data_IF_580715426759
#
_entry.id   IF_580715426759
#
_cell.length_a   1.000
_cell.length_b   1.000
_cell.length_c   1.000
_cell.angle_alpha   90.00
_cell.angle_beta   90.00
_cell.angle_gamma   90.00
#
_symmetry.space_group_name_H-M   'P 1'
#
loop_
_entity.id
_entity.type
_entity.pdbx_description
1 polymer ?
#
# COMPACT_ATOMS: atom_id res chain seq x y z
N UNK A 1 2.21 -29.51 29.91
CA UNK A 1 2.15 -30.97 29.99
C UNK A 1 1.88 -30.64 28.68
N UNK A 2 3.20 -31.44 27.50
CA UNK A 2 2.77 -31.71 26.18
C UNK A 2 3.16 -33.43 26.36
N UNK A 3 1.91 -33.87 25.57
CA UNK A 3 1.78 -35.51 25.64
C UNK A 3 3.56 -36.03 24.34
N UNK A 4 3.85 -36.97 24.58
CA UNK A 4 4.84 -37.26 23.58
C UNK A 4 4.27 -38.44 22.26
N UNK A 5 5.79 -38.55 21.71
CA UNK A 5 5.43 -39.72 20.60
C UNK A 5 5.17 -40.97 21.33
N UNK A 6 4.56 -42.12 21.26
CA UNK A 6 3.60 -42.27 19.32
C UNK A 6 2.24 -41.48 20.34
N UNK A 7 2.20 -40.82 21.27
CA UNK A 7 0.72 -40.59 21.91
C UNK A 7 0.43 -39.29 21.17
N UNK A 8 1.43 -38.45 21.12
CA UNK A 8 1.06 -37.16 20.11
C UNK A 8 1.72 -37.54 18.41
N UNK A 9 0.64 -37.30 17.79
CA UNK A 9 1.32 -37.10 16.19
C UNK A 9 0.30 -35.88 15.32
N UNK A 10 1.41 -35.34 15.66
CA UNK A 10 0.71 -33.71 14.39
C UNK A 10 0.53 -34.15 12.96
N UNK A 11 0.43 -35.01 12.73
CA UNK A 11 -0.23 -35.54 11.13
C UNK A 11 -0.81 -36.16 11.44
N UNK A 12 -2.04 -36.38 12.18
CA UNK A 12 -3.36 -37.11 12.24
C UNK A 12 -4.53 -35.69 12.06
N UNK A 13 -3.88 -34.75 12.20
CA UNK A 13 -4.86 -33.69 11.96
C UNK A 13 -4.58 -32.91 10.80
N UNK A 14 -3.63 -33.72 9.76
CA UNK A 14 -2.99 -33.63 8.61
C UNK A 14 -3.57 -34.39 7.73
N UNK A 15 -4.30 -35.76 7.72
CA UNK A 15 -4.46 -36.78 7.26
C UNK A 15 -5.11 -36.43 6.23
N UNK A 16 -6.39 -35.94 6.16
CA UNK A 16 -7.75 -35.53 5.30
C UNK A 16 -7.53 -34.07 4.83
N UNK A 17 -8.33 -33.62 3.88
CA UNK A 17 -8.80 -32.46 3.67
C UNK A 17 -9.71 -31.70 4.69
N UNK A 18 -10.90 -32.35 5.10
CA UNK A 18 -11.82 -31.84 6.00
C UNK A 18 -10.91 -31.61 7.22
N UNK A 19 -10.16 -32.35 8.05
CA UNK A 19 -9.42 -32.37 8.98
C UNK A 19 -8.53 -31.26 8.79
N UNK A 20 -8.14 -31.19 7.74
CA UNK A 20 -7.33 -29.64 7.84
C UNK A 20 -7.76 -28.34 7.32
N UNK A 21 -9.11 -28.45 6.85
CA UNK A 21 -9.31 -27.42 6.66
C UNK A 21 -10.17 -27.58 8.35
N UNK A 22 -10.78 -28.25 9.05
CA UNK A 22 -11.11 -27.87 11.02
C UNK A 22 -10.27 -27.11 11.59
N UNK A 23 -8.62 -27.45 11.16
CA UNK A 23 -7.92 -26.95 11.89
C UNK A 23 -6.76 -25.72 11.76
N UNK A 24 -7.68 -25.63 10.53
CA UNK A 24 -6.59 -24.14 10.03
C UNK A 24 -6.62 -22.91 10.79
N UNK A 25 -5.83 -21.92 11.21
CA UNK A 25 -6.18 -21.25 11.99
C UNK A 25 -6.23 -19.60 11.61
N UNK A 26 -6.00 -19.64 9.90
CA UNK A 26 -6.43 -18.57 9.39
C UNK A 26 -7.12 -18.88 8.25
N UNK A 27 -8.06 -17.94 7.57
CA UNK A 27 -8.90 -18.30 6.03
C UNK A 27 -8.19 -16.31 5.45
N UNK A 28 -8.09 -16.92 4.16
CA UNK A 28 -8.04 -15.58 3.35
C UNK A 28 -9.39 -15.51 3.00
N UNK A 29 -9.66 -13.91 2.40
CA UNK A 29 -10.74 -14.32 2.04
C UNK A 29 -10.90 -12.69 0.86
N UNK A 30 -11.24 -12.57 0.10
CA UNK A 30 -11.08 -11.40 -0.82
C UNK A 30 -11.83 -9.94 -0.55
N UNK A 31 -12.01 -9.55 1.22
CA UNK A 31 -12.43 -8.62 2.33
C UNK A 31 -10.78 -8.27 2.85
N UNK A 32 -10.27 -9.09 2.79
CA UNK A 32 -8.47 -8.81 3.40
C UNK A 32 -7.71 -7.81 1.75
N UNK A 33 -8.03 -8.14 0.93
CA UNK A 33 -7.10 -7.56 -0.37
C UNK A 33 -7.54 -6.06 -0.61
N UNK A 34 -6.39 -5.09 -0.70
CA UNK A 34 -6.45 -4.01 -1.13
C UNK A 34 -5.91 -3.70 -2.67
N UNK A 35 -6.39 -3.22 -3.38
CA UNK A 35 -5.96 -3.35 -4.77
C UNK A 35 -5.14 -2.24 -5.31
N UNK A 36 -3.76 -2.00 -5.22
CA UNK A 36 -3.28 -1.14 -5.54
C UNK A 36 -3.07 -0.92 -7.43
N UNK A 37 -3.72 0.30 -7.82
CA UNK A 37 -4.49 0.83 -9.33
C UNK A 37 -3.20 2.03 -9.63
N UNK A 38 -2.56 2.37 -10.44
CA UNK A 38 -1.95 2.99 -11.62
C UNK A 38 -3.21 4.05 -12.50
N UNK A 39 -2.89 5.09 -12.34
CA UNK A 39 -3.70 6.56 -12.84
C UNK A 39 -3.07 7.25 -14.05
N UNK A 40 -3.47 7.26 -14.61
CA UNK A 40 -3.33 8.12 -16.23
C UNK A 40 -3.70 9.51 -16.47
N UNK A 41 -3.05 9.88 -17.20
CA UNK A 41 -3.87 10.95 -18.04
C UNK A 41 -4.69 10.72 -19.68
N UNK A 42 -5.33 11.42 -20.06
CA UNK A 42 -6.54 10.83 -21.66
C UNK A 42 -7.51 10.01 -21.22
N UNK A 43 -8.22 9.21 -22.47
CA UNK A 43 -9.33 8.88 -21.95
C UNK A 43 -9.26 7.35 -23.18
N UNK A 44 -9.94 6.28 -22.92
CA UNK A 44 -10.04 5.25 -22.54
C UNK A 44 -8.42 4.44 -22.71
N UNK A 45 -7.90 4.62 -22.11
CA UNK A 45 -6.17 4.46 -22.15
C UNK A 45 -5.70 3.35 -21.14
N UNK A 46 -5.20 2.30 -21.68
CA UNK A 46 -4.85 1.27 -21.28
C UNK A 46 -3.03 1.09 -21.34
N UNK A 47 -2.05 1.52 -20.01
CA UNK A 47 -1.24 1.42 -20.49
C UNK A 47 0.21 0.33 -19.74
N UNK A 48 0.03 -1.00 -20.40
CA UNK A 48 0.89 -2.28 -19.55
C UNK A 48 2.47 -1.29 -19.09
N UNK A 49 2.17 -1.69 -17.99
CA UNK A 49 3.77 -1.92 -17.08
C UNK A 49 4.54 -3.19 -16.98
N UNK A 50 5.54 -2.94 -18.11
CA UNK A 50 6.68 -4.10 -18.74
C UNK A 50 7.13 -4.78 -17.56
N UNK A 51 7.42 -4.19 -16.58
CA UNK A 51 8.42 -4.73 -15.14
C UNK A 51 7.33 -5.07 -14.08
N UNK A 52 5.91 -5.20 -14.66
CA UNK A 52 4.66 -5.79 -13.77
C UNK A 52 3.52 -6.34 -14.48
N UNK A 53 4.49 -7.57 -15.06
CA UNK A 53 3.27 -8.29 -16.10
C UNK A 53 2.08 -8.12 -15.52
N UNK A 54 0.42 -8.01 -16.61
CA UNK A 54 -0.58 -7.79 -15.98
C UNK A 54 -1.29 -6.68 -15.18
N UNK A 55 -0.05 -5.84 -15.07
CA UNK A 55 -0.33 -4.58 -14.07
C UNK A 55 0.03 -3.69 -15.45
N UNK A 56 -1.18 -2.18 -15.63
CA UNK A 56 -1.21 -1.02 -16.22
C UNK A 56 -1.74 0.05 -15.72
N UNK A 57 -1.48 1.05 -15.98
CA UNK A 57 -1.88 2.54 -15.83
C UNK A 57 -3.13 2.59 -16.92
N UNK A 58 -4.15 3.08 -16.22
CA UNK A 58 -5.50 3.17 -16.87
C UNK A 58 -5.39 5.23 -16.47
N UNK A 59 -6.39 5.77 -17.50
CA UNK A 59 -6.88 6.98 -17.55
C UNK A 59 -8.64 6.61 -16.60
N UNK A 60 -8.97 7.78 -16.05
CA UNK A 60 -9.93 8.37 -14.98
C UNK A 60 -10.86 7.18 -15.28
N UNK A 61 -11.98 7.15 -17.02
CA UNK A 61 -12.58 6.23 -17.50
C UNK A 61 -12.42 4.50 -16.73
N UNK A 62 -11.23 4.85 -17.22
CA UNK A 62 -10.51 3.07 -17.18
C UNK A 62 -10.62 2.71 -15.69
N UNK A 63 -10.21 3.71 -14.63
CA UNK A 63 -10.06 3.41 -12.97
C UNK A 63 -11.69 2.75 -12.41
N UNK A 64 -12.43 3.67 -13.13
CA UNK A 64 -13.77 3.35 -13.08
C UNK A 64 -14.65 2.38 -13.26
N UNK A 65 -14.13 1.57 -14.15
CA UNK A 65 -14.02 0.56 -14.78
C UNK A 65 -13.47 -0.59 -13.98
N UNK A 66 -12.03 -0.16 -13.49
CA UNK A 66 -11.49 -1.14 -12.35
C UNK A 66 -12.02 -0.97 -11.21
N UNK A 67 -12.58 -0.33 -10.65
CA UNK A 67 -13.59 -0.04 -9.08
C UNK A 67 -14.85 -0.73 -8.97
N UNK A 68 -15.31 -0.45 -10.33
CA UNK A 68 -16.52 -2.21 -10.93
C UNK A 68 -16.46 -3.15 -10.57
N UNK A 69 -15.19 -3.36 -11.17
CA UNK A 69 -14.58 -5.19 -11.06
C UNK A 69 -14.40 -5.44 -9.69
N UNK A 70 -13.69 -4.42 -8.85
CA UNK A 70 -12.91 -4.54 -7.77
C UNK A 70 -14.42 -4.98 -6.89
N UNK A 71 -15.53 -4.14 -6.75
CA UNK A 71 -16.70 -3.97 -6.22
C UNK A 71 -17.30 -5.70 -6.52
N UNK A 72 -17.23 -6.22 -7.57
CA UNK A 72 -17.65 -6.93 -8.12
C UNK A 72 -17.29 -8.52 -7.50
N UNK A 73 -16.04 -8.31 -7.53
CA UNK A 73 -14.57 -9.63 -6.79
C UNK A 73 -14.82 -9.16 -5.00
N UNK A 74 -15.72 -8.50 -4.65
CA UNK A 74 -15.65 -8.49 -2.99
C UNK A 74 -14.30 -7.65 -2.86
N UNK A 75 -13.63 -6.84 -3.28
CA UNK A 75 -12.26 -6.41 -2.44
C UNK A 75 -12.97 -4.82 -2.39
N UNK A 76 -13.02 -5.01 -0.96
CA UNK A 76 -13.54 -3.62 -0.11
C UNK A 76 -12.82 -2.64 -0.70
N UNK A 77 -11.49 -2.18 -1.11
CA UNK A 77 -10.92 -1.10 -1.19
C UNK A 77 -9.87 -0.68 -2.47
N UNK A 78 -9.57 0.13 -3.02
CA UNK A 78 -8.70 0.54 -3.77
C UNK A 78 -7.45 1.44 -3.10
N UNK A 79 -5.89 1.30 -3.77
CA UNK A 79 -5.40 2.24 -3.38
C UNK A 79 -4.72 2.68 -4.45
N UNK A 80 -4.88 4.00 -4.35
CA UNK A 80 -4.35 4.71 -5.89
C UNK A 80 -3.01 5.50 -6.50
N UNK A 81 -2.61 5.51 -6.92
CA UNK A 81 -1.25 6.38 -7.70
C UNK A 81 -1.20 6.89 -8.54
N UNK A 82 -0.72 8.15 -8.75
CA UNK A 82 -0.58 8.61 -9.93
C UNK A 82 0.35 8.53 -10.88
N UNK A 83 0.78 8.09 -11.86
CA UNK A 83 1.40 8.66 -13.16
C UNK A 83 1.28 10.20 -13.59
N UNK A 84 1.94 10.54 -12.57
CA UNK A 84 1.71 12.11 -13.06
C UNK A 84 2.45 12.84 -14.19
N UNK A 85 1.66 13.21 -15.46
CA UNK A 85 2.60 13.53 -16.33
C UNK A 85 4.08 14.59 -15.97
N UNK A 86 5.52 14.50 -16.89
CA UNK A 86 6.57 15.27 -16.67
C UNK A 86 6.10 16.69 -16.44
N UNK A 87 5.43 17.26 -17.23
CA UNK A 87 5.32 18.64 -17.74
C UNK A 87 4.56 19.26 -16.53
N UNK A 88 4.19 18.46 -15.61
CA UNK A 88 3.09 18.81 -14.09
C UNK A 88 4.09 18.71 -12.80
N UNK A 89 5.18 17.97 -13.09
CA UNK A 89 6.32 18.08 -12.20
C UNK A 89 7.15 18.81 -11.64
N UNK A 90 7.24 19.35 -10.34
CA UNK A 90 8.00 21.00 -9.90
C UNK A 90 9.38 20.35 -8.95
N UNK A 91 9.75 21.05 -8.95
CA UNK A 91 10.67 20.99 -7.40
C UNK A 91 10.19 21.15 -5.82
N UNK A 92 8.98 21.92 -6.74
CA UNK A 92 7.96 22.22 -4.48
C UNK A 92 6.88 21.41 -5.12
N UNK A 93 6.87 20.04 -5.77
CA UNK A 93 5.35 19.85 -5.62
C UNK A 93 3.98 19.75 -5.96
N UNK A 94 4.36 21.25 -6.54
CA UNK A 94 2.77 21.86 -6.54
C UNK A 94 1.74 21.08 -7.22
N UNK A 95 1.62 20.16 -7.81
CA UNK A 95 0.48 19.30 -8.41
C UNK A 95 -0.15 18.49 -7.39
N UNK A 96 0.74 18.37 -6.30
CA UNK A 96 0.21 17.74 -5.44
C UNK A 96 -0.80 18.47 -4.40
N UNK A 97 -1.32 19.93 -4.41
CA UNK A 97 -1.79 20.96 -3.94
C UNK A 97 -3.51 20.98 -4.76
N UNK A 98 -2.98 20.68 -6.52
CA UNK A 98 -3.92 21.08 -7.23
C UNK A 98 -5.15 20.27 -7.19
N UNK A 99 -6.79 21.01 -6.90
CA UNK A 99 -7.74 20.34 -6.93
C UNK A 99 -8.47 19.04 -7.84
N UNK A 100 -7.89 19.77 -9.12
CA UNK A 100 -7.73 18.95 -10.46
C UNK A 100 -6.41 18.26 -10.46
N UNK A 101 -5.79 17.70 -9.74
CA UNK A 101 -5.07 16.71 -10.50
C UNK A 101 -5.62 15.43 -10.72
N UNK A 102 -4.34 14.80 -11.32
CA UNK A 102 -4.99 13.19 -11.41
C UNK A 102 -5.64 12.48 -10.48
N UNK A 103 -5.19 12.28 -9.49
CA UNK A 103 -6.08 11.51 -8.50
C UNK A 103 -7.12 12.14 -7.61
N UNK A 104 -7.08 13.60 -7.55
CA UNK A 104 -8.75 13.92 -7.19
C UNK A 104 -9.73 13.80 -8.28
N UNK A 105 -9.30 14.11 -9.58
CA UNK A 105 -10.15 14.01 -10.49
C UNK A 105 -10.67 12.25 -10.38
N UNK A 106 -9.56 10.91 -10.43
CA UNK A 106 -10.04 9.76 -10.23
C UNK A 106 -10.88 9.36 -9.04
N UNK A 107 -10.60 9.90 -7.76
CA UNK A 107 -11.59 9.75 -6.52
C UNK A 107 -12.57 10.32 -6.79
N UNK A 108 -13.11 11.39 -7.46
CA UNK A 108 -14.45 12.27 -7.72
C UNK A 108 -15.28 11.17 -8.62
N UNK A 109 -14.60 10.38 -9.82
CA UNK A 109 -14.98 9.35 -10.68
C UNK A 109 -15.45 8.60 -10.00
N UNK A 110 -14.51 8.22 -9.01
CA UNK A 110 -15.13 6.42 -8.42
C UNK A 110 -16.13 6.75 -7.13
N UNK A 111 -16.25 7.89 -6.49
CA UNK A 111 -17.06 8.02 -5.89
C UNK A 111 -18.81 8.20 -6.40
N UNK A 112 -18.50 8.98 -7.46
CA UNK A 112 -19.79 8.81 -7.95
C UNK A 112 -20.48 7.99 -8.62
N UNK A 113 -19.62 6.87 -9.10
CA UNK A 113 -19.87 5.62 -10.17
C UNK A 113 -20.20 4.35 -9.15
N UNK A 114 -18.70 4.35 -7.88
CA UNK A 114 -19.21 2.99 -7.21
C UNK A 114 -18.59 3.46 -5.85
N UNK A 115 -19.90 4.73 -5.02
CA UNK A 115 -19.67 4.95 -3.33
C UNK A 115 -19.65 3.98 -2.40
N UNK A 116 -19.86 2.51 -2.71
CA UNK A 116 -19.56 1.79 -2.03
C UNK A 116 -18.40 1.20 -1.78
N UNK A 117 -17.31 1.50 -2.48
CA UNK A 117 -15.80 1.35 -2.45
C UNK A 117 -15.13 1.98 -1.65
N UNK A 118 -14.03 1.22 -0.59
CA UNK A 118 -13.16 2.37 0.02
C UNK A 118 -12.07 2.85 -0.97
N UNK A 119 -11.91 4.38 -0.63
CA UNK A 119 -10.75 4.81 -1.68
C UNK A 119 -9.61 5.01 -0.26
N UNK A 120 -8.33 4.63 -0.60
CA UNK A 120 -7.00 4.93 -0.07
C UNK A 120 -6.24 5.55 -1.14
N UNK A 121 -6.08 6.81 -0.47
CA UNK A 121 -4.92 7.94 -1.24
C UNK A 121 -3.62 7.82 -0.57
N UNK A 122 -2.28 7.57 -1.27
CA UNK A 122 -1.24 8.15 -1.12
C UNK A 122 -0.80 9.68 -0.57
N UNK A 123 0.01 9.58 0.72
CA UNK A 123 0.52 10.92 0.80
C UNK A 123 2.25 10.89 0.54
N UNK A 124 2.40 11.45 -0.21
CA UNK A 124 3.48 11.52 -0.66
C UNK A 124 3.89 12.92 -1.81
N UNK A 125 4.98 13.27 -1.56
CA UNK A 125 5.46 13.88 -3.34
C UNK A 125 6.10 13.88 -3.98
N UNK A 126 6.60 11.92 -3.89
CA UNK A 126 7.53 11.88 -5.13
C UNK A 126 6.97 10.95 -6.17
N UNK A 127 5.59 11.36 -6.61
CA UNK A 127 4.78 11.35 -7.94
C UNK A 127 4.68 12.55 -8.54
N UNK A 128 5.07 13.84 -7.69
CA UNK A 128 4.90 15.04 -8.10
C UNK A 128 6.16 15.84 -8.35
N UNK A 129 7.43 15.52 -7.61
CA UNK A 129 8.13 16.21 -7.56
C UNK A 129 9.45 15.53 -9.28
N UNK A 130 10.21 16.60 -9.07
CA UNK A 130 10.93 16.63 -10.75
C UNK A 130 12.21 15.60 -10.12
N UNK A 131 12.79 15.70 -8.46
CA UNK A 131 13.77 14.82 -7.92
C UNK A 131 13.42 13.47 -7.64
N UNK A 132 11.69 12.97 -7.50
CA UNK A 132 11.49 11.90 -7.10
C UNK A 132 11.72 11.06 -5.65
N UNK A 133 12.12 12.51 -4.71
CA UNK A 133 12.02 12.36 -2.75
C UNK A 133 10.40 12.33 -2.53
N UNK A 134 10.33 12.03 -1.35
CA UNK A 134 9.15 12.02 -0.73
C UNK A 134 8.77 13.35 -0.26
N UNK A 135 9.84 14.54 -0.29
CA UNK A 135 9.43 15.61 0.56
C UNK A 135 10.78 16.60 -0.49
N UNK A 136 10.53 17.92 0.46
CA UNK A 136 11.06 19.27 -0.75
C UNK A 136 12.39 18.74 -0.25
N UNK A 137 13.33 18.78 -0.97
CA UNK A 137 14.85 18.75 -1.42
C UNK A 137 15.89 20.05 -0.96
N UNK A 138 17.22 20.15 0.10
CA UNK A 138 17.42 21.69 0.20
C UNK A 138 18.59 21.30 -0.49
N UNK A 139 19.52 22.39 -0.51
CA UNK A 139 20.86 22.85 -1.25
C UNK A 139 21.68 21.45 -0.95
N UNK A 140 22.10 20.76 0.22
CA UNK A 140 22.28 19.83 0.16
C UNK A 140 22.64 18.35 0.42
N UNK A 141 21.56 18.45 -0.23
CA UNK A 141 20.45 17.24 -0.99
C UNK A 141 19.56 16.98 0.01
N UNK A 142 19.50 16.98 1.20
CA UNK A 142 18.35 16.96 2.27
C UNK A 142 17.02 17.55 2.02
N UNK A 143 16.20 15.63 2.66
CA UNK A 143 14.62 16.15 2.17
C UNK A 143 14.32 16.62 3.97
N UNK A 144 13.91 17.92 4.19
CA UNK A 144 13.23 18.70 5.09
C UNK A 144 12.53 18.09 5.37
N UNK A 145 12.43 17.99 6.46
CA UNK A 145 11.02 17.38 7.45
C UNK A 145 9.89 18.17 7.83
N UNK A 146 9.85 19.36 8.03
CA UNK A 146 8.70 20.32 8.55
C UNK A 146 8.04 21.07 7.32
N UNK A 147 8.93 21.44 6.78
CA UNK A 147 8.63 21.93 5.54
C UNK A 147 8.31 21.01 4.02
N UNK A 148 8.03 19.61 4.28
CA UNK A 148 7.57 18.73 3.14
C UNK A 148 6.39 18.79 4.63
N UNK A 149 6.52 18.64 5.43
CA UNK A 149 5.17 18.20 6.23
C UNK A 149 3.76 18.92 6.33
N UNK A 150 4.25 20.52 5.99
CA UNK A 150 3.35 21.65 5.84
C UNK A 150 2.57 21.01 3.95
N UNK A 151 2.94 20.73 3.24
CA UNK A 151 2.79 20.35 1.83
C UNK A 151 1.59 19.17 1.62
N UNK A 152 2.46 18.06 3.69
CA UNK A 152 1.43 16.92 2.77
C UNK A 152 0.21 17.08 3.27
N UNK A 153 0.23 18.25 4.45
CA UNK A 153 -0.76 18.44 5.17
C UNK A 153 -2.20 18.87 4.08
N UNK A 154 -1.49 19.85 3.53
CA UNK A 154 -2.83 20.58 2.64
C UNK A 154 -2.72 19.30 1.31
N UNK A 155 -2.07 18.57 0.58
CA UNK A 155 -2.23 17.44 0.15
C UNK A 155 -3.55 16.46 0.53
N UNK A 156 -3.16 16.36 2.08
CA UNK A 156 -4.41 15.20 2.82
C UNK A 156 -5.81 15.84 2.68
N UNK A 157 -5.73 17.32 2.78
CA UNK A 157 -6.82 17.79 2.70
C UNK A 157 -7.53 18.01 1.43
N UNK A 158 -6.64 17.76 0.56
CA UNK A 158 -7.07 18.24 -0.94
C UNK A 158 -7.31 16.42 -1.24
N UNK A 159 -7.21 15.80 -1.12
CA UNK A 159 -7.62 14.47 -1.02
C UNK A 159 -8.70 14.12 -0.23
N UNK A 160 -8.89 14.68 0.70
CA UNK A 160 -10.26 14.40 1.61
C UNK A 160 -11.03 15.14 1.06
N UNK A 161 -11.16 16.24 0.26
CA UNK A 161 -12.17 16.75 0.03
C UNK A 161 -12.62 16.37 -1.33
N UNK A 162 -11.52 15.76 -2.31
CA UNK A 162 -11.81 15.23 -3.41
C UNK A 162 -12.43 13.21 -3.32
N UNK A 163 -12.85 13.18 -1.72
CA UNK A 163 -13.55 11.97 -1.22
C UNK A 163 -12.44 10.54 -1.29
N UNK A 164 -11.61 10.92 -0.23
CA UNK A 164 -10.62 9.31 -0.08
C UNK A 164 -11.83 9.24 1.16
N UNK A 165 -11.26 7.82 1.40
CA UNK A 165 -11.40 7.69 2.82
C UNK A 165 -10.78 7.15 3.84
N UNK A 166 -9.21 7.51 3.18
CA UNK A 166 -8.03 6.66 3.83
C UNK A 166 -7.16 7.14 3.07
N UNK A 167 -6.39 8.38 4.23
CA UNK A 167 -5.17 9.22 3.84
C UNK A 167 -4.11 8.10 4.31
N UNK A 168 -2.71 8.04 3.52
CA UNK A 168 -2.02 6.89 3.71
C UNK A 168 -1.00 7.37 3.45
N UNK A 169 -0.55 8.16 4.36
CA UNK A 169 1.24 9.11 4.64
C UNK A 169 1.95 8.17 4.14
N UNK A 170 2.32 7.94 3.12
CA UNK A 170 3.86 7.10 3.11
C UNK A 170 5.09 7.66 3.16
N UNK A 171 5.48 9.10 3.21
CA UNK A 171 6.22 10.01 3.19
C UNK A 171 7.89 9.43 4.16
N UNK A 172 7.24 8.97 5.00
CA UNK A 172 7.89 8.57 6.31
C UNK A 172 9.05 10.15 6.98
N UNK A 173 7.99 11.21 7.19
CA UNK A 173 8.64 12.34 7.69
C UNK A 173 7.94 12.00 9.67
N UNK A 174 8.49 12.57 10.51
CA UNK A 174 8.54 13.06 11.32
C UNK A 174 7.34 13.52 12.04
N UNK A 175 6.14 13.20 12.34
CA UNK A 175 5.57 14.59 12.94
C UNK A 175 4.06 13.96 11.92
N UNK A 176 3.81 13.61 11.05
CA UNK A 176 3.54 14.02 9.65
C UNK A 176 1.89 13.14 10.21
N UNK A 177 1.88 12.45 11.16
CA UNK A 177 0.54 11.60 11.60
C UNK A 177 -0.48 12.70 11.97
N UNK A 178 0.15 13.27 13.21
CA UNK A 178 -0.45 13.99 13.97
C UNK A 178 -0.77 15.52 13.39
N UNK A 179 0.09 15.72 12.26
CA UNK A 179 -0.27 16.91 11.84
C UNK A 179 -1.49 17.11 10.82
N UNK A 180 -1.55 15.89 9.77
CA UNK A 180 -2.49 15.21 9.14
C UNK A 180 -3.89 15.38 9.84
N UNK A 181 -3.74 14.80 10.77
CA UNK A 181 -4.87 14.38 11.63
C UNK A 181 -5.52 15.75 12.30
N UNK A 182 -4.72 16.21 12.82
CA UNK A 182 -5.11 17.66 13.43
C UNK A 182 -6.31 18.58 12.24
N UNK A 183 -5.37 18.63 11.20
CA UNK A 183 -6.20 19.54 9.59
C UNK A 183 -6.64 18.39 9.15
N UNK A 184 -7.14 17.29 9.20
CA UNK A 184 -8.54 16.45 9.27
C UNK A 184 -9.56 17.11 10.05
N UNK A 185 -8.87 16.77 11.38
CA UNK A 185 -10.87 17.15 12.35
C UNK A 185 -10.61 18.71 12.16
N UNK A 186 -9.91 19.94 12.24
CA UNK A 186 -10.23 21.13 11.72
C UNK A 186 -11.19 21.33 10.29
N UNK A 187 -10.52 20.56 9.92
CA UNK A 187 -11.36 20.64 8.05
C UNK A 187 -12.77 20.00 8.32
N UNK A 188 -13.41 19.48 9.37
CA UNK A 188 -14.31 18.58 9.11
C UNK A 188 -14.60 17.24 8.58
N UNK A 189 -13.34 16.54 8.79
CA UNK A 189 -13.40 15.09 7.92
C UNK A 189 -12.93 14.38 9.04
N UNK A 190 -13.98 14.76 9.89
CA UNK A 190 -13.55 13.84 11.08
C UNK A 190 -13.74 12.19 11.18
N UNK A 191 -14.14 11.49 9.70
CA UNK A 191 -14.27 10.09 9.73
C UNK A 191 -13.25 9.48 8.75
N UNK A 192 -12.10 10.48 7.93
CA UNK A 192 -11.30 10.04 6.88
C UNK A 192 -10.32 9.35 7.63
N UNK A 193 -10.13 8.40 7.67
CA UNK A 193 -8.59 7.27 8.42
C UNK A 193 -7.50 7.75 7.69
N UNK A 194 -6.35 7.57 8.70
CA UNK A 194 -5.14 7.41 8.52
C UNK A 194 -4.86 5.79 8.75
N UNK A 195 -4.31 5.59 7.35
CA UNK A 195 -3.53 4.58 7.59
C UNK A 195 -1.99 4.15 7.44
N UNK A 196 -1.32 5.22 8.60
CA UNK A 196 0.01 5.70 8.44
C UNK A 196 0.93 4.34 8.02
N UNK A 197 2.08 4.42 6.56
CA UNK A 197 2.92 3.62 6.69
C UNK A 197 4.03 3.82 7.74
N UNK A 198 3.81 3.33 9.07
CA UNK A 198 4.62 3.43 9.80
C UNK A 198 6.07 2.66 9.92
N UNK A 199 6.11 1.95 9.30
CA UNK A 199 7.22 0.75 9.24
C UNK A 199 7.32 0.67 7.71
N UNK A 200 7.95 1.86 7.20
CA UNK A 200 8.12 2.09 5.27
C UNK A 200 9.83 2.00 5.33
N UNK A 201 10.49 0.74 4.81
CA UNK A 201 11.65 0.39 4.72
C UNK A 201 12.27 1.28 3.53
N UNK A 202 13.94 1.30 3.76
CA UNK A 202 14.59 1.54 2.50
C UNK A 202 14.86 0.33 1.86
N UNK A 203 14.03 0.08 1.07
CA UNK A 203 14.26 -1.43 0.21
C UNK A 203 14.33 -1.23 -1.04
N UNK A 204 15.39 -2.21 -1.56
CA UNK A 204 15.36 -2.71 -2.98
C UNK A 204 14.37 -2.88 -4.03
N UNK A 205 13.16 -3.49 -3.01
CA UNK A 205 11.84 -4.06 -3.79
C UNK A 205 10.86 -3.29 -4.47
N UNK A 206 11.18 -1.71 -4.67
CA UNK A 206 10.72 -0.77 -4.72
C UNK A 206 11.25 -0.39 -6.47
N UNK A 207 11.91 -1.41 -7.01
CA UNK A 207 12.16 -0.79 -8.33
C UNK A 207 11.24 -1.18 -9.47
N UNK A 208 10.00 -1.91 -9.65
CA UNK A 208 9.34 -1.97 -10.79
C UNK A 208 8.05 -0.69 -10.37
N UNK A 209 7.58 -0.52 -9.09
CA UNK A 209 6.96 0.28 -8.77
C UNK A 209 7.33 2.05 -9.21
N UNK A 210 8.41 2.45 -9.22
CA UNK A 210 9.11 3.73 -9.79
C UNK A 210 8.90 3.62 -11.26
N UNK A 211 8.81 2.56 -11.95
CA UNK A 211 8.88 2.62 -13.26
C UNK A 211 7.19 2.95 -13.54
N UNK A 212 6.38 1.41 -12.59
CA UNK A 212 5.08 2.55 -12.71
C UNK A 212 4.42 3.21 -12.71
N UNK A 213 4.91 4.61 -11.87
CA UNK A 213 4.91 5.87 -11.41
C UNK A 213 5.86 7.10 -12.40
N UNK A 214 6.37 6.39 -12.96
CA UNK A 214 7.20 7.29 -14.20
C UNK A 214 8.63 8.12 -13.24
N UNK A 215 8.78 7.49 -11.77
CA UNK A 215 10.07 8.02 -11.26
C UNK A 215 11.46 7.40 -11.36
N UNK A 216 11.31 6.70 -12.40
CA UNK A 216 12.49 5.90 -12.72
C UNK A 216 13.56 6.88 -13.11
N UNK A 217 14.52 6.51 -12.86
CA UNK A 217 15.92 7.83 -12.90
C UNK A 217 15.81 9.34 -12.47
N UNK A 218 14.18 10.04 -11.98
CA UNK A 218 14.32 11.44 -11.25
C UNK A 218 15.45 11.09 -9.53
N UNK A 219 14.92 9.91 -8.95
CA UNK A 219 15.56 9.73 -7.66
C UNK A 219 17.22 9.97 -7.82
N UNK A 220 17.27 11.20 -7.14
CA UNK A 220 18.98 11.56 -6.78
C UNK A 220 19.30 11.16 -5.78
N UNK A 221 20.41 10.23 -5.52
CA UNK A 221 20.33 9.35 -4.16
C UNK A 221 19.64 8.37 -3.77
N UNK A 222 19.25 8.48 -2.21
CA UNK A 222 18.63 7.26 -2.25
C UNK A 222 17.33 7.95 -1.14
N UNK A 223 17.00 7.02 -0.09
CA UNK A 223 15.79 7.30 0.51
C UNK A 223 16.11 6.94 2.18
N UNK A 224 17.24 6.48 2.39
CA UNK A 224 17.86 6.04 3.79
C UNK A 224 17.98 7.23 4.92
N UNK A 225 17.98 8.19 4.58
CA UNK A 225 17.50 9.83 5.27
C UNK A 225 16.28 9.97 6.06
N UNK A 226 15.13 9.07 5.82
CA UNK A 226 13.66 9.03 5.90
C UNK A 226 13.24 7.73 6.23
N UNK A 227 13.13 6.90 4.90
CA UNK A 227 12.85 5.73 5.21
C UNK A 227 14.01 4.41 6.16
N UNK A 228 13.06 3.52 6.66
CA UNK A 228 14.10 2.98 7.80
C UNK A 228 14.99 1.85 6.89
N UNK A 229 16.03 1.76 7.98
CA UNK A 229 17.40 0.89 7.60
C UNK A 229 16.68 -0.79 7.53
N UNK A 230 16.48 -1.68 7.07
CA UNK A 230 16.33 -3.30 6.89
C UNK A 230 16.86 -4.04 8.03
N UNK A 231 17.95 -3.42 8.58
CA UNK A 231 18.13 -4.10 9.86
C UNK A 231 17.53 -4.08 10.88
N UNK A 232 16.90 -2.78 11.12
CA UNK A 232 16.20 -2.49 12.55
C UNK A 232 15.10 -2.62 12.63
N UNK A 233 14.53 -4.13 13.38
CA UNK A 233 13.36 -4.26 13.96
C UNK A 233 12.79 -3.54 15.14
N UNK A 234 13.44 -3.23 16.34
CA UNK A 234 12.96 -2.46 17.17
C UNK A 234 12.59 -0.96 16.92
N UNK A 235 13.68 -0.44 16.01
CA UNK A 235 12.86 0.95 15.27
C UNK A 235 11.46 1.29 14.83
N UNK A 236 11.00 -0.18 13.91
CA UNK A 236 9.86 -0.09 13.71
C UNK A 236 8.53 -0.07 14.80
N UNK A 237 8.91 -0.74 16.33
CA UNK A 237 8.20 -0.46 17.04
C UNK A 237 8.03 0.65 17.78
N UNK A 238 8.76 2.10 17.48
CA UNK A 238 9.16 3.44 18.03
C UNK A 238 8.09 3.68 17.19
N UNK A 239 7.96 3.67 15.72
CA UNK A 239 7.47 4.35 14.65
C UNK A 239 6.41 3.91 15.16
N UNK A 240 5.62 3.43 14.96
CA UNK A 240 4.43 2.34 15.32
C UNK A 240 3.80 3.03 16.39
N UNK A 241 4.91 3.36 17.37
CA UNK A 241 4.05 3.84 18.44
C UNK A 241 3.58 5.18 18.36
N UNK A 242 4.58 5.81 17.98
CA UNK A 242 4.57 7.27 17.61
C UNK A 242 3.62 7.78 16.50
N UNK A 243 3.19 7.18 15.30
CA UNK A 243 2.00 7.41 14.91
C UNK A 243 0.78 6.91 15.75
N UNK A 244 0.78 5.89 16.04
CA UNK A 244 -0.90 5.85 16.84
C UNK A 244 -1.34 6.72 17.77
N UNK A 245 0.25 7.07 18.95
CA UNK A 245 -0.30 8.74 19.66
C UNK A 245 -0.10 9.59 18.96
N UNK A 246 0.00 9.57 17.79
CA UNK A 246 -0.54 10.83 16.99
C UNK A 246 -2.48 10.66 15.81
N UNK A 247 -2.77 9.36 16.65
CA UNK A 247 -3.97 9.67 15.49
C UNK A 247 -4.29 8.54 14.55
N UNK A 248 -3.31 7.73 14.05
CA UNK A 248 -3.41 7.07 12.91
C UNK A 248 -4.30 5.60 13.27
N UNK A 249 -5.72 5.63 12.41
CA UNK A 249 -6.09 4.04 12.66
C UNK A 249 -6.07 2.87 12.64
N UNK A 250 -5.03 2.86 11.31
CA UNK A 250 -3.82 1.65 11.33
C UNK A 250 -3.18 1.97 11.30
N UNK A 251 -2.02 0.85 11.30
CA UNK A 251 -0.45 0.85 10.81
C UNK A 251 -0.09 -0.16 9.59
N UNK A 252 0.76 0.40 8.66
CA UNK A 252 0.93 -0.34 7.51
C UNK A 252 2.93 -0.77 7.60
N UNK A 253 3.09 -1.81 7.77
CA UNK A 253 4.65 -2.64 6.64
C UNK A 253 4.84 -2.48 5.51
N UNK A 254 5.98 -1.69 5.19
CA UNK A 254 6.26 -1.92 3.77
C UNK A 254 7.80 -1.96 3.27
N UNK A 255 8.60 -3.14 3.16
CA UNK A 255 7.91 -4.36 2.25
C UNK A 255 7.14 -5.04 2.64
N UNK A 256 6.62 -6.05 2.22
CA UNK A 256 5.43 -6.92 2.90
C UNK A 256 6.43 -8.08 3.38
N UNK A 257 6.28 -9.56 2.50
CA UNK A 257 7.17 -10.06 2.62
C UNK A 257 8.02 -10.53 3.17
N UNK A 258 9.10 -10.10 3.05
CA UNK A 258 10.72 -9.39 3.68
C UNK A 258 10.58 -9.35 4.98
N UNK A 259 9.44 -8.78 5.96
CA UNK A 259 9.28 -8.19 7.05
C UNK A 259 8.03 -8.64 7.59
N UNK A 260 7.58 -10.14 7.16
CA UNK A 260 6.41 -11.03 8.12
C UNK A 260 6.49 -10.86 9.56
N UNK A 261 7.94 -10.44 10.28
CA UNK A 261 8.34 -10.78 11.22
C UNK A 261 8.11 -9.21 11.78
N UNK A 262 8.21 -8.19 11.54
CA UNK A 262 8.03 -6.83 12.10
C UNK A 262 6.75 -6.96 11.76
N UNK A 263 5.74 -7.63 11.02
CA UNK A 263 4.45 -7.78 10.95
C UNK A 263 3.84 -7.97 12.15
N UNK A 264 4.30 -9.72 12.79
CA UNK A 264 4.11 -10.41 13.78
C UNK A 264 4.71 -9.63 15.00
N UNK A 265 5.62 -8.75 15.27
CA UNK A 265 5.86 -8.13 16.21
C UNK A 265 4.97 -7.00 16.38
N UNK A 266 4.68 -6.04 15.56
CA UNK A 266 3.72 -4.81 15.42
C UNK A 266 2.30 -5.67 16.29
N UNK A 267 1.64 -6.75 15.26
CA UNK A 267 0.56 -7.17 15.81
C UNK A 267 0.73 -7.57 17.59
N UNK A 268 1.50 -8.07 17.82
CA UNK A 268 1.87 -8.90 19.08
C UNK A 268 1.94 -7.63 20.16
N UNK A 269 2.44 -6.07 20.23
CA UNK A 269 2.78 -5.13 20.33
C UNK A 269 1.61 -4.19 20.82
N UNK A 270 0.68 -4.22 20.04
CA UNK A 270 -0.39 -3.11 19.80
C UNK A 270 -2.04 -3.21 19.76
N UNK A 271 -2.23 -4.87 19.63
CA UNK A 271 -3.13 -5.10 19.32
C UNK A 271 -4.24 -4.53 18.04
N UNK A 272 -3.50 -3.46 16.80
CA UNK A 272 -4.45 -2.71 16.09
C UNK A 272 -4.75 -3.61 14.74
N UNK A 273 -5.46 -2.50 14.14
CA UNK A 273 -5.44 -3.05 12.74
C UNK A 273 -3.87 -2.84 12.36
N UNK A 274 -3.29 -3.98 11.87
CA UNK A 274 -1.72 -3.94 11.19
C UNK A 274 -1.98 -4.39 9.68
N UNK A 275 -1.33 -3.65 8.44
CA UNK A 275 -1.71 -3.87 7.22
C UNK A 275 -0.37 -4.05 6.80
N UNK A 276 0.06 -4.36 5.19
CA UNK A 276 1.21 -4.84 4.99
C UNK A 276 1.49 -5.04 3.11
N UNK A 277 1.82 -4.04 2.62
CA UNK A 277 2.19 -4.08 1.06
C UNK A 277 2.91 -5.14 0.48
N UNK A 278 2.51 -6.25 -0.05
CA UNK A 278 3.02 -7.02 -0.98
C UNK A 278 3.64 -6.06 -2.34
N UNK A 279 4.66 -5.73 -2.13
CA UNK A 279 4.78 -4.62 -3.49
C UNK A 279 5.25 -5.24 -4.56
N UNK A 280 6.20 -3.95 -5.38
CA UNK A 280 5.82 -4.06 -6.46
C UNK A 280 7.01 -5.52 -7.02
N UNK A 281 8.18 -5.39 -6.12
CA UNK A 281 9.25 -6.64 -6.39
C UNK A 281 8.93 -7.46 -5.87
N UNK A 282 7.83 -7.48 -5.06
CA UNK A 282 7.51 -8.67 -4.63
C UNK A 282 6.56 -9.69 -5.44
N UNK A 283 5.60 -8.66 -6.32
CA UNK A 283 4.98 -9.17 -7.51
C UNK A 283 5.58 -9.77 -8.91
N UNK A 284 6.25 -9.14 -9.40
CA UNK A 284 7.87 -9.34 -9.74
C UNK A 284 8.73 -10.42 -9.63
N UNK A 285 8.99 -10.56 -8.80
CA UNK A 285 9.61 -11.70 -8.64
C UNK A 285 8.62 -13.21 -8.59
N UNK A 286 7.05 -12.85 -8.03
CA UNK A 286 6.46 -14.14 -7.88
C UNK A 286 6.01 -14.13 -9.82
N UNK A 287 6.06 -13.43 -10.61
CA UNK A 287 5.85 -13.45 -12.16
C UNK A 287 6.69 -13.97 -12.86
N UNK A 288 7.85 -13.71 -12.31
CA UNK A 288 9.24 -14.40 -13.06
C UNK A 288 9.54 -16.07 -13.19
N UNK A 289 9.54 -15.91 -11.45
CA UNK A 289 9.27 -17.59 -11.17
C UNK A 289 8.25 -18.21 -11.93
N UNK A 290 6.97 -17.55 -11.76
CA UNK A 290 6.36 -18.02 -12.95
C UNK A 290 6.49 -18.65 -14.36
N UNK A 291 6.61 -17.39 -15.03
CA UNK A 291 7.35 -17.38 -16.58
C UNK A 291 8.38 -18.32 -16.92
N UNK A 292 9.29 -18.19 -15.37
CA UNK A 292 10.29 -19.26 -15.76
C UNK A 292 10.02 -20.98 -15.62
N UNK A 293 8.97 -21.18 -15.19
CA UNK A 293 8.05 -22.66 -14.99
C UNK A 293 8.34 -23.07 -13.30
N UNK A 294 8.94 -22.46 -12.67
CA UNK A 294 9.81 -22.69 -11.25
C UNK A 294 8.03 -22.75 -10.58
N UNK A 295 7.35 -21.73 -10.51
CA UNK A 295 6.47 -22.18 -9.66
C UNK A 295 5.00 -22.26 -10.41
N UNK A 296 3.91 -22.94 -9.41
CA UNK A 296 2.28 -22.66 -9.59
C UNK A 296 1.86 -21.11 -9.37
N UNK A 297 1.35 -20.50 -10.19
CA UNK A 297 0.82 -18.78 -10.24
C UNK A 297 0.22 -19.02 -8.77
N UNK A 298 -1.73 -19.46 -9.26
CA UNK A 298 -2.49 -19.36 -8.49
C UNK A 298 -1.99 -19.81 -7.13
N UNK A 299 -1.05 -20.97 -7.01
CA UNK A 299 -0.86 -21.24 -5.45
C UNK A 299 0.34 -20.22 -4.52
N UNK A 300 1.44 -20.27 -5.20
CA UNK A 300 2.67 -19.13 -4.61
C UNK A 300 1.77 -17.91 -4.04
N UNK A 301 0.94 -17.78 -5.13
CA UNK A 301 -0.02 -16.14 -4.44
C UNK A 301 -0.92 -16.18 -3.42
N UNK A 302 -2.11 -17.51 -3.41
CA UNK A 302 -2.95 -17.47 -2.29
C UNK A 302 -2.00 -17.59 -1.25
N UNK A 303 -0.97 -18.52 -1.75
CA UNK A 303 0.44 -19.04 0.36
C UNK A 303 0.79 -17.91 0.31
N UNK A 304 1.37 -16.77 -0.43
CA UNK A 304 2.02 -15.57 -0.19
C UNK A 304 1.10 -14.63 0.55
N UNK A 305 -0.24 -14.82 0.09
CA UNK A 305 -1.35 -13.92 0.88
C UNK A 305 -2.12 -14.29 2.39
N UNK A 306 -1.71 -15.67 2.20
CA UNK A 306 -2.33 -16.54 3.58
C UNK A 306 -1.23 -16.18 4.62
N UNK A 307 0.47 -16.47 4.40
CA UNK A 307 1.54 -15.81 5.05
C UNK A 307 1.38 -14.48 5.79
N UNK A 308 0.91 -13.07 4.89
CA UNK A 308 0.44 -12.26 5.53
C UNK A 308 -0.87 -12.32 6.37
N UNK A 309 -1.68 -12.66 5.99
CA UNK A 309 -2.90 -12.69 7.55
C UNK A 309 -2.37 -14.39 8.89
N UNK A 310 -1.78 -15.02 8.12
CA UNK A 310 -1.11 -15.39 9.55
C UNK A 310 -0.40 -14.91 10.16
N UNK A 311 0.72 -13.51 9.72
CA UNK A 311 1.60 -12.80 10.39
C UNK A 311 0.89 -11.90 11.05
N UNK A 312 -0.53 -11.48 11.05
CA UNK A 312 -0.86 -10.70 11.72
C UNK A 312 -1.59 -9.75 11.30
N UNK A 313 -1.35 -9.66 10.06
CA UNK A 313 -2.48 -8.49 8.93
C UNK A 313 -4.25 -8.98 9.00
N UNK A 314 -4.72 -7.64 8.88
CA UNK A 314 -6.14 -7.70 9.03
C UNK A 314 -6.28 -7.37 7.45
N UNK A 315 -5.23 -6.54 6.46
CA UNK A 315 -5.49 -6.68 4.81
C UNK A 315 -4.23 -6.57 4.31
N UNK A 316 -4.19 -6.44 3.06
CA UNK A 316 -2.93 -7.13 2.20
C UNK A 316 -3.07 -5.90 1.24
N UNK A 317 -2.25 -4.65 1.03
CA UNK A 317 -2.31 -4.21 -0.62
C UNK A 317 -1.58 -4.97 -1.25
N UNK A 318 -1.99 -5.72 -2.56
CA UNK A 318 -1.14 -6.41 -3.47
C UNK A 318 -2.00 -6.51 -5.23
N UNK A 319 -1.19 -6.32 -5.88
CA UNK A 319 -1.57 -6.15 -7.14
C UNK A 319 -1.90 -7.78 -7.93
N UNK A 320 -1.69 -8.82 -6.65
CA UNK A 320 -2.30 -9.86 -7.11
C UNK A 320 -4.35 -10.07 -6.75
N UNK A 321 -4.36 -9.10 -6.22
CA UNK A 321 -5.51 -8.67 -5.53
C UNK A 321 -6.65 -9.26 -6.48
N UNK A 322 -7.06 -8.65 -7.74
CA UNK A 322 -8.39 -9.17 -8.29
C UNK A 322 -8.24 -10.37 -8.84
N UNK A 323 -6.69 -11.15 -8.90
CA UNK A 323 -6.75 -12.50 -9.42
C UNK A 323 -6.78 -13.57 -8.09
N UNK A 324 -6.48 -13.48 -6.70
CA UNK A 324 -6.85 -13.64 -5.88
C UNK A 324 -8.40 -14.15 -5.64
N UNK A 325 -8.93 -12.98 -6.01
CA UNK A 325 -9.91 -12.61 -5.75
C UNK A 325 -11.45 -13.84 -6.26
N UNK A 326 -11.04 -13.75 -7.54
CA UNK A 326 -11.17 -14.50 -8.31
C UNK A 326 -11.18 -16.29 -8.03
N UNK A 327 -9.94 -16.50 -7.83
CA UNK A 327 -9.44 -17.65 -7.17
C UNK A 327 -10.03 -18.44 -5.61
N UNK A 328 -10.15 -17.30 -5.09
CA UNK A 328 -11.13 -17.31 -3.44
C UNK A 328 -12.79 -17.49 -4.16
N UNK A 329 -13.06 -17.70 -5.10
CA UNK A 329 -14.59 -17.40 -5.52
C UNK A 329 -15.73 -16.83 -5.21
N UNK A 330 -14.97 -15.49 -4.96
CA UNK A 330 -16.14 -14.16 -5.60
C UNK A 330 -16.92 -14.14 -6.46
#
# INVERSE_FOLDING_TARGET
>A
MHAAYPALRLRRTRAAAWSRRLHAEHVLTPADLIWPLFVTDGSGVEEPIATLPGVSRWSVDMIVHRAREARDLGIPCLALFPNTPHDRRSEDGAEALNPDNLMCRALRAIREAVPEIGLLTDVALDPYTTHGHDGLVDAHGYVRNDATVELLVEQALNQARAGSDIIAPSDMMDGRVGLIRAALEQGGHVNVQIMAYAAKYASAFYGPFRDAVGSRGLLKGDKSTYQMDPANAEEALREVALDLAEGADSVMVKPGLPYLDIVAKVKQAFAVPVFAYQVSGEYAMIEAAVAAGAADRDRVVLETLLAFKRAGCSGVLTYHAAHAARLLGA
#
